data_IF_993099311769
#
_entry.id   IF_993099311769
#
_cell.length_a   1.000
_cell.length_b   1.000
_cell.length_c   1.000
_cell.angle_alpha   90.00
_cell.angle_beta   90.00
_cell.angle_gamma   90.00
#
_symmetry.space_group_name_H-M   'P 1'
#
loop_
_entity.id
_entity.type
_entity.pdbx_description
1 polymer ?
#
# COMPACT_ATOMS: atom_id res chain seq x y z
N UNK A 1 -2.72 -1.93 -27.22
CA UNK A 1 -3.74 -1.30 -25.95
C UNK A 1 -5.14 -1.63 -26.60
N UNK A 2 -6.27 -2.24 -26.33
CA UNK A 2 -7.44 -2.36 -27.17
C UNK A 2 -8.51 -1.33 -26.41
N UNK A 3 -7.88 -0.68 -25.13
CA UNK A 3 -8.84 0.41 -24.81
C UNK A 3 -8.79 2.07 -25.24
N UNK A 4 -9.85 2.54 -25.73
CA UNK A 4 -10.49 3.71 -25.93
C UNK A 4 -10.15 4.34 -24.71
N UNK A 5 -8.92 4.57 -24.08
CA UNK A 5 -8.84 5.23 -23.14
C UNK A 5 -8.35 7.29 -23.34
N UNK A 6 -9.42 8.02 -22.64
CA UNK A 6 -8.75 9.33 -22.74
C UNK A 6 -7.49 9.64 -22.90
N UNK A 7 -6.71 10.05 -23.76
CA UNK A 7 -5.15 10.86 -23.50
C UNK A 7 -5.30 11.83 -22.86
N UNK A 8 -3.88 11.71 -21.58
CA UNK A 8 -3.88 12.77 -21.18
C UNK A 8 -2.20 13.86 -21.11
N UNK A 9 -1.74 14.87 -21.32
CA UNK A 9 -1.21 15.33 -21.67
C UNK A 9 0.08 15.06 -20.60
N UNK A 10 1.30 14.42 -20.96
CA UNK A 10 1.91 13.96 -19.77
C UNK A 10 3.09 14.75 -19.39
N UNK A 11 3.72 15.35 -18.66
CA UNK A 11 5.02 16.10 -17.63
C UNK A 11 6.19 15.32 -17.95
N UNK A 12 7.27 15.65 -17.73
CA UNK A 12 8.46 15.66 -17.59
C UNK A 12 8.69 14.42 -19.33
N UNK A 13 9.14 15.22 -20.18
CA UNK A 13 9.42 14.88 -21.30
C UNK A 13 9.82 16.15 -22.14
N UNK A 14 11.11 15.44 -23.29
CA UNK A 14 11.30 16.55 -23.85
C UNK A 14 11.63 16.23 -25.66
N UNK A 15 11.46 17.13 -26.87
CA UNK A 15 11.92 16.65 -27.88
C UNK A 15 13.67 16.29 -27.91
N UNK A 16 13.89 15.23 -28.71
CA UNK A 16 14.82 14.73 -29.04
C UNK A 16 15.95 15.14 -29.99
N UNK A 17 16.96 15.61 -30.32
CA UNK A 17 17.77 15.74 -31.37
C UNK A 17 17.37 14.87 -32.87
N UNK A 18 16.44 14.12 -32.79
CA UNK A 18 16.00 13.21 -33.72
C UNK A 18 14.52 13.87 -34.37
N UNK A 19 14.43 14.33 -35.46
CA UNK A 19 12.89 14.70 -35.93
C UNK A 19 11.92 13.67 -35.07
N UNK A 20 10.28 14.10 -34.06
CA UNK A 20 9.24 13.43 -34.24
C UNK A 20 9.63 12.42 -33.26
N UNK A 21 10.71 12.74 -32.26
CA UNK A 21 11.28 11.34 -31.22
C UNK A 21 10.98 12.24 -29.99
N UNK A 22 10.81 12.17 -29.17
CA UNK A 22 10.14 12.37 -27.62
C UNK A 22 11.48 11.30 -27.02
N UNK A 23 11.48 12.02 -25.38
CA UNK A 23 11.94 11.41 -24.20
C UNK A 23 11.50 11.71 -22.94
N UNK A 24 10.51 10.37 -22.35
CA UNK A 24 10.39 11.00 -21.23
C UNK A 24 11.10 10.66 -20.10
N UNK A 25 11.49 11.69 -19.22
CA UNK A 25 11.96 12.14 -18.07
C UNK A 25 11.26 11.44 -16.55
N UNK A 26 10.27 10.83 -16.81
CA UNK A 26 9.39 11.02 -15.32
C UNK A 26 10.36 9.84 -14.66
N UNK A 27 11.22 8.46 -15.07
CA UNK A 27 11.95 7.40 -14.28
C UNK A 27 12.95 7.01 -15.41
N UNK A 28 14.13 7.05 -14.63
CA UNK A 28 15.19 6.75 -14.81
C UNK A 28 15.79 5.70 -16.45
N UNK A 29 14.35 5.78 -16.99
CA UNK A 29 14.13 4.49 -18.26
C UNK A 29 14.45 5.43 -19.34
N UNK A 30 14.39 6.82 -19.01
CA UNK A 30 14.73 7.50 -20.41
C UNK A 30 14.09 7.22 -21.44
N UNK A 31 12.76 6.26 -21.73
CA UNK A 31 12.42 5.77 -22.85
C UNK A 31 12.37 7.11 -23.89
N UNK A 32 12.80 6.36 -25.14
CA UNK A 32 12.57 7.07 -26.31
C UNK A 32 11.67 6.66 -27.35
N UNK A 33 10.50 7.77 -27.81
CA UNK A 33 9.34 6.66 -28.49
C UNK A 33 9.36 8.01 -29.97
N UNK A 34 8.97 7.29 -30.78
CA UNK A 34 7.81 8.28 -31.95
C UNK A 34 6.52 7.84 -31.88
N UNK A 35 5.83 8.86 -32.61
CA UNK A 35 4.70 8.25 -32.50
C UNK A 35 3.83 6.96 -32.76
N UNK A 36 2.70 6.72 -31.80
CA UNK A 36 1.86 5.45 -31.55
C UNK A 36 2.77 4.57 -30.87
N UNK A 37 3.93 4.51 -30.54
CA UNK A 37 4.84 4.41 -29.61
C UNK A 37 4.56 4.68 -27.64
N UNK A 38 4.76 3.52 -27.20
CA UNK A 38 4.68 2.94 -25.62
C UNK A 38 6.13 3.14 -24.85
N UNK A 39 6.19 3.52 -23.66
CA UNK A 39 7.65 3.34 -23.06
C UNK A 39 7.22 1.90 -22.14
N UNK A 40 8.37 1.76 -21.66
CA UNK A 40 8.20 0.64 -20.74
C UNK A 40 6.83 0.22 -19.61
N UNK A 41 6.54 1.05 -19.11
CA UNK A 41 5.24 1.16 -18.77
C UNK A 41 3.99 1.05 -19.12
N UNK A 42 4.04 0.57 -20.75
CA UNK A 42 2.90 0.55 -21.71
C UNK A 42 1.55 1.87 -21.53
N UNK A 43 1.95 2.66 -19.95
CA UNK A 43 0.51 3.80 -19.94
C UNK A 43 1.02 4.89 -20.06
N UNK A 44 2.28 5.62 -20.88
CA UNK A 44 2.91 6.45 -21.34
C UNK A 44 3.39 6.68 -22.80
N UNK A 45 3.22 7.48 -23.61
CA UNK A 45 3.03 7.21 -24.86
C UNK A 45 3.57 8.07 -25.60
N UNK A 46 4.06 8.49 -27.19
CA UNK A 46 3.23 9.28 -28.08
C UNK A 46 2.72 9.18 -28.68
N UNK A 47 2.00 10.92 -28.66
CA UNK A 47 0.34 11.02 -29.55
C UNK A 47 0.50 12.42 -29.72
N UNK A 48 0.24 12.53 -31.49
CA UNK A 48 0.07 13.71 -31.50
C UNK A 48 1.58 14.93 -31.07
N UNK A 49 2.64 13.94 -31.85
CA UNK A 49 3.72 14.76 -31.11
C UNK A 49 4.16 15.38 -30.16
N UNK A 50 3.52 15.23 -28.76
CA UNK A 50 3.89 15.51 -27.13
C UNK A 50 3.81 13.58 -26.44
N UNK A 51 4.39 13.54 -25.31
CA UNK A 51 4.13 12.63 -24.58
C UNK A 51 2.54 12.87 -23.98
N UNK A 52 1.90 11.89 -23.94
CA UNK A 52 0.71 11.52 -23.31
C UNK A 52 1.20 10.02 -21.90
N UNK A 53 -0.19 10.40 -21.34
CA UNK A 53 -0.23 9.35 -20.17
C UNK A 53 -1.38 8.91 -20.56
N UNK A 54 -2.25 7.44 -20.40
CA UNK A 54 -2.97 6.80 -21.19
C UNK A 54 -3.58 5.93 -19.78
N UNK A 55 -3.05 6.34 -18.59
CA UNK A 55 -3.66 5.76 -17.49
C UNK A 55 -4.37 6.84 -16.61
N UNK A 56 -4.61 8.28 -16.93
CA UNK A 56 -5.28 9.38 -16.36
C UNK A 56 -6.43 8.71 -15.54
N UNK A 57 -6.77 8.43 -14.06
CA UNK A 57 -7.84 8.13 -13.63
C UNK A 57 -8.19 6.92 -13.85
N UNK A 58 -7.40 5.86 -14.47
CA UNK A 58 -7.60 4.61 -14.57
C UNK A 58 -6.80 3.59 -13.62
N UNK A 59 -7.77 2.90 -13.01
CA UNK A 59 -7.38 2.59 -11.60
C UNK A 59 -7.44 0.97 -11.57
N UNK A 60 -7.64 0.38 -10.73
CA UNK A 60 -8.78 -0.88 -9.97
C UNK A 60 -9.38 -0.33 -8.77
N UNK A 61 -10.80 -1.36 -8.64
CA UNK A 61 -11.05 -0.70 -7.32
C UNK A 61 -10.52 0.26 -6.58
N UNK A 62 -11.05 0.94 -5.68
CA UNK A 62 -10.74 1.53 -4.31
C UNK A 62 -11.17 0.56 -3.07
N UNK A 63 -10.44 0.77 -2.42
CA UNK A 63 -10.56 -0.05 -0.93
C UNK A 63 -10.62 0.70 0.13
N UNK A 64 -11.20 -0.02 1.15
CA UNK A 64 -11.30 0.63 2.23
C UNK A 64 -9.71 0.12 3.52
N UNK A 65 -9.18 0.59 3.75
CA UNK A 65 -8.16 0.10 4.15
C UNK A 65 -7.73 0.61 5.53
N UNK A 66 -6.66 0.34 6.72
CA UNK A 66 -5.85 0.82 7.48
C UNK A 66 -4.06 1.21 7.11
N UNK A 67 -4.13 2.45 7.82
CA UNK A 67 -2.51 3.01 7.68
C UNK A 67 -1.48 1.99 7.56
N UNK A 68 -1.65 0.84 8.31
CA UNK A 68 -1.04 -0.39 8.61
C UNK A 68 -0.34 -0.95 7.47
N UNK A 69 -1.94 -1.02 6.62
CA UNK A 69 -1.28 -2.03 5.64
C UNK A 69 -0.03 -1.13 4.54
N UNK A 70 0.05 -0.56 4.40
CA UNK A 70 0.91 0.10 3.47
C UNK A 70 2.45 0.17 4.16
N UNK A 71 2.82 -0.01 5.51
CA UNK A 71 3.35 -0.52 6.53
C UNK A 71 4.06 1.21 6.80
N UNK A 72 3.52 2.06 7.66
CA UNK A 72 3.50 2.50 8.03
C UNK A 72 2.82 2.95 9.48
N UNK A 73 3.47 2.89 10.38
CA UNK A 73 3.44 3.15 11.79
C UNK A 73 3.06 3.98 12.74
N UNK A 74 4.19 5.32 12.70
CA UNK A 74 4.37 6.60 13.13
C UNK A 74 3.76 8.05 12.70
N UNK A 75 2.60 7.09 11.87
CA UNK A 75 1.59 8.49 11.29
C UNK A 75 0.55 7.92 11.50
N UNK A 76 -0.72 8.90 12.12
CA UNK A 76 -1.93 8.40 12.03
C UNK A 76 -2.03 6.53 12.67
N UNK A 77 -1.60 5.94 13.88
CA UNK A 77 -1.94 4.74 13.71
C UNK A 77 -3.23 4.26 13.97
N UNK A 78 -3.84 2.96 13.28
CA UNK A 78 -5.57 2.75 12.79
C UNK A 78 -6.05 3.88 12.19
N UNK A 79 -5.52 4.90 11.24
CA UNK A 79 -6.03 5.66 10.61
C UNK A 79 -6.79 4.55 9.45
N UNK A 80 -8.00 5.06 9.17
CA UNK A 80 -8.99 4.26 7.66
C UNK A 80 -8.24 5.20 6.32
N UNK A 81 -7.63 4.61 5.47
CA UNK A 81 -7.48 5.12 4.43
C UNK A 81 -8.10 4.87 3.33
N UNK A 82 -8.05 5.50 1.82
CA UNK A 82 -8.41 5.25 1.20
C UNK A 82 -7.60 4.57 0.09
N UNK A 83 -7.38 3.68 -0.40
CA UNK A 83 -6.29 2.61 -0.92
C UNK A 83 -6.73 2.77 -2.69
N UNK A 84 -5.70 3.55 -3.95
CA UNK A 84 -6.02 3.43 -4.75
C UNK A 84 -4.77 3.22 -5.90
N UNK A 85 -4.60 1.85 -6.69
CA UNK A 85 -3.50 1.40 -7.63
C UNK A 85 -4.23 1.59 -8.91
N UNK A 86 -3.09 1.92 -9.89
CA UNK A 86 -3.22 2.48 -11.03
C UNK A 86 -3.10 1.17 -11.99
N UNK A 87 -2.57 1.33 -13.33
CA UNK A 87 -2.50 0.38 -14.19
C UNK A 87 -1.19 0.62 -14.85
N UNK A 88 -0.20 -0.11 -14.87
CA UNK A 88 0.83 -0.31 -15.39
C UNK A 88 2.52 0.21 -14.20
N UNK A 89 3.60 -0.16 -14.64
CA UNK A 89 4.14 0.29 -13.89
C UNK A 89 5.64 0.41 -14.34
N UNK A 90 6.70 1.14 -14.20
CA UNK A 90 8.09 1.81 -14.48
C UNK A 90 8.40 0.25 -14.12
N UNK A 91 8.39 -0.67 -13.05
CA UNK A 91 9.65 -1.55 -12.83
C UNK A 91 8.61 -3.24 -13.43
N UNK A 92 9.33 -4.02 -13.60
CA UNK A 92 8.95 -5.78 -13.81
C UNK A 92 9.55 -6.58 -13.26
N UNK A 93 8.97 -6.43 -11.76
CA UNK A 93 9.09 -7.13 -10.62
C UNK A 93 8.80 -8.31 -11.18
N UNK A 94 9.94 -9.55 -10.79
CA UNK A 94 9.29 -11.29 -11.36
C UNK A 94 8.50 -11.77 -10.21
N UNK A 95 8.52 -11.47 -8.73
CA UNK A 95 7.90 -11.70 -7.69
C UNK A 95 6.37 -11.15 -7.16
N UNK A 96 6.20 -9.63 -8.25
CA UNK A 96 5.24 -8.50 -8.18
C UNK A 96 3.85 -9.70 -7.60
N UNK A 97 2.86 -9.56 -6.52
CA UNK A 97 2.00 -9.90 -5.81
C UNK A 97 0.78 -9.23 -6.87
N UNK A 98 0.94 -7.71 -7.45
CA UNK A 98 0.14 -7.03 -8.62
C UNK A 98 0.53 -6.95 -10.01
N UNK A 99 1.38 -8.20 -10.53
CA UNK A 99 1.66 -8.71 -11.56
C UNK A 99 0.48 -8.11 -12.93
N UNK A 100 -0.93 -8.56 -12.44
CA UNK A 100 -2.16 -8.76 -13.75
C UNK A 100 -2.19 -6.89 -13.69
N UNK A 101 -1.96 -5.84 -12.99
CA UNK A 101 -2.44 -4.90 -13.21
C UNK A 101 -0.79 -3.76 -13.69
N UNK A 102 0.32 -4.40 -12.72
CA UNK A 102 1.58 -3.32 -13.28
C UNK A 102 2.11 -3.99 -14.43
N UNK A 103 1.72 -5.14 -15.20
CA UNK A 103 2.20 -5.65 -16.36
C UNK A 103 1.32 -5.66 -16.87
N UNK A 104 0.73 -4.61 -18.18
CA UNK A 104 -0.64 -4.46 -18.40
C UNK A 104 -0.55 -5.15 -20.06
N UNK A 105 0.69 -6.37 -20.22
CA UNK A 105 0.00 -6.95 -20.85
C UNK A 105 -1.10 -8.74 -20.30
N UNK A 106 -0.85 -8.51 -19.30
CA UNK A 106 -1.88 -9.52 -18.56
C UNK A 106 -3.42 -8.53 -17.66
N UNK A 107 -3.32 -7.49 -18.14
CA UNK A 107 -4.66 -6.48 -17.60
C UNK A 107 -5.70 -7.45 -17.78
N UNK A 108 -6.16 -7.79 -16.72
CA UNK A 108 -7.99 -8.00 -16.86
C UNK A 108 -8.87 -6.85 -17.00
N UNK A 109 -9.67 -6.71 -17.81
CA UNK A 109 -10.39 -5.41 -18.32
C UNK A 109 -11.40 -5.07 -17.34
N UNK A 110 -12.17 -6.45 -16.96
CA UNK A 110 -12.89 -6.36 -15.43
C UNK A 110 -12.67 -5.80 -14.85
N UNK A 111 -10.98 -5.68 -14.18
CA UNK A 111 -10.96 -4.86 -13.00
C UNK A 111 -10.86 -3.58 -12.65
N UNK A 112 -10.63 -2.91 -14.11
CA UNK A 112 -10.56 -1.91 -14.07
C UNK A 112 -11.58 -0.99 -14.85
N UNK A 113 -11.18 0.30 -13.16
CA UNK A 113 -11.99 1.63 -13.22
C UNK A 113 -11.64 2.59 -13.41
N UNK A 114 -12.52 3.48 -13.31
CA UNK A 114 -12.35 5.13 -13.89
C UNK A 114 -12.73 6.04 -12.46
N UNK A 115 -11.95 7.10 -12.25
CA UNK A 115 -12.13 7.80 -11.46
C UNK A 115 -12.17 9.20 -11.80
N UNK A 116 -12.29 10.13 -11.55
CA UNK A 116 -12.07 11.68 -11.86
C UNK A 116 -11.16 11.99 -10.24
N UNK A 117 -10.41 12.94 -10.11
CA UNK A 117 -10.10 13.47 -9.06
C UNK A 117 -11.07 13.91 -7.98
N UNK A 118 -11.95 14.63 -8.25
CA UNK A 118 -13.23 14.66 -7.37
C UNK A 118 -14.00 13.89 -7.15
N UNK A 119 -14.07 12.14 -7.74
CA UNK A 119 -14.42 11.38 -7.23
C UNK A 119 -13.68 10.77 -6.11
N UNK A 120 -12.64 10.80 -6.24
CA UNK A 120 -11.72 10.01 -5.51
C UNK A 120 -11.86 10.84 -4.09
N UNK A 121 -11.69 12.39 -4.22
CA UNK A 121 -11.75 13.23 -2.45
C UNK A 121 -12.87 12.86 -2.11
N UNK A 122 -14.05 13.22 -2.73
CA UNK A 122 -15.57 12.72 -2.12
C UNK A 122 -15.85 11.52 -1.63
N UNK A 123 -14.85 10.33 -2.20
CA UNK A 123 -15.14 9.01 -1.86
C UNK A 123 -14.38 8.62 -0.69
N UNK A 124 -12.86 9.30 -0.58
CA UNK A 124 -12.40 9.73 1.07
C UNK A 124 -13.45 10.51 2.04
N UNK A 125 -14.25 11.70 1.83
CA UNK A 125 -15.07 11.93 2.59
C UNK A 125 -16.04 11.76 2.67
N UNK A 126 -16.98 10.58 1.85
CA UNK A 126 -18.05 9.83 2.20
C UNK A 126 -17.78 8.51 3.15
N UNK A 127 -16.28 8.08 3.11
CA UNK A 127 -15.80 7.21 3.48
C UNK A 127 -15.38 7.57 5.56
N UNK A 128 -15.00 8.58 5.65
CA UNK A 128 -14.58 8.55 6.52
C UNK A 128 -12.89 8.30 6.38
N UNK A 129 -12.12 8.28 5.43
CA UNK A 129 -10.81 8.40 5.22
C UNK A 129 -10.49 9.45 5.39
N UNK A 130 -9.25 9.54 6.15
CA UNK A 130 -8.47 11.45 6.44
C UNK A 130 -7.42 11.38 6.06
N UNK A 131 -7.16 10.27 4.93
CA UNK A 131 -5.91 9.72 4.18
C UNK A 131 -6.43 9.25 2.49
N UNK A 132 -5.39 9.43 1.61
CA UNK A 132 -5.61 8.47 0.38
C UNK A 132 -4.27 8.02 -0.11
N UNK A 133 -4.24 7.00 -0.02
CA UNK A 133 -2.75 6.03 -0.55
C UNK A 133 -3.10 5.64 -1.63
N UNK A 134 -1.87 5.81 -2.62
CA UNK A 134 -1.24 5.79 -3.60
C UNK A 134 -0.45 4.41 -3.43
N UNK A 135 -0.82 3.47 -4.07
CA UNK A 135 -0.34 1.89 -3.95
C UNK A 135 -0.61 0.71 -4.86
N UNK A 136 -0.61 -0.39 -4.42
CA UNK A 136 -0.79 -1.91 -5.49
C UNK A 136 0.56 -1.85 -6.06
N UNK A 137 0.29 -1.12 -7.38
CA UNK A 137 1.41 -1.08 -8.16
C UNK A 137 2.26 -0.27 -7.77
N UNK A 138 2.77 0.99 -8.66
CA UNK A 138 3.53 1.70 -8.61
C UNK A 138 3.10 3.20 -9.06
N UNK A 139 2.29 4.23 -8.34
CA UNK A 139 1.70 5.36 -8.13
C UNK A 139 2.75 6.34 -9.66
N UNK A 140 4.46 6.56 -9.15
CA UNK A 140 5.03 6.96 -10.49
C UNK A 140 4.89 7.14 -11.81
N UNK A 141 4.02 6.54 -12.64
CA UNK A 141 3.60 5.91 -13.43
C UNK A 141 2.06 6.78 -13.84
N UNK A 142 2.07 7.38 -12.64
CA UNK A 142 0.36 7.74 -12.39
C UNK A 142 0.71 9.25 -12.27
N UNK A 143 1.65 9.82 -12.19
CA UNK A 143 2.46 11.10 -11.55
C UNK A 143 1.15 12.33 -11.33
N UNK A 144 0.47 12.79 -12.83
CA UNK A 144 -0.69 13.69 -13.17
C UNK A 144 -1.74 13.71 -12.23
N UNK A 145 -2.63 11.79 -12.52
CA UNK A 145 -3.49 11.99 -11.60
C UNK A 145 -2.98 12.07 -9.84
N UNK A 146 -2.19 11.61 -9.36
CA UNK A 146 -1.90 11.70 -8.31
C UNK A 146 -1.65 12.80 -8.07
N UNK A 147 -0.61 14.11 -8.57
CA UNK A 147 -1.12 15.75 -8.39
C UNK A 147 -2.64 16.05 -8.05
N UNK A 148 -2.81 16.11 -9.45
CA UNK A 148 -4.24 16.69 -9.26
C UNK A 148 -5.27 16.49 -7.93
N UNK A 149 -5.13 15.18 -7.86
CA UNK A 149 -6.39 14.82 -6.71
C UNK A 149 -5.47 14.73 -5.45
N UNK A 150 -4.15 14.98 -5.18
CA UNK A 150 -3.41 15.06 -3.77
C UNK A 150 -3.77 16.78 -3.26
N UNK A 151 -3.77 17.72 -4.60
CA UNK A 151 -4.08 19.02 -4.30
C UNK A 151 -5.38 19.59 -4.09
N UNK A 152 -6.27 18.15 -4.42
CA UNK A 152 -7.88 18.55 -4.03
C UNK A 152 -7.94 18.32 -2.54
N UNK A 153 -7.51 16.99 -2.37
CA UNK A 153 -7.18 16.23 -1.03
C UNK A 153 -7.05 17.25 -0.48
N UNK A 154 -5.37 18.25 0.06
CA UNK A 154 -4.69 18.98 0.57
C UNK A 154 -6.19 20.34 0.73
N UNK A 155 -6.88 20.86 -0.22
CA UNK A 155 -8.17 21.71 0.44
C UNK A 155 -8.97 20.79 1.33
N UNK A 156 -9.41 19.55 0.87
CA UNK A 156 -10.40 19.10 1.54
C UNK A 156 -10.01 18.53 2.88
N UNK A 157 -8.63 18.88 3.20
CA UNK A 157 -8.16 18.69 4.73
C UNK A 157 -7.77 17.23 4.84
N UNK A 158 -7.74 16.27 3.68
CA UNK A 158 -6.88 14.64 3.38
C UNK A 158 -5.79 14.86 3.34
N UNK A 159 -5.29 14.11 3.59
CA UNK A 159 -3.68 13.98 3.78
C UNK A 159 -3.59 12.64 3.03
N UNK A 160 -1.71 12.64 2.30
CA UNK A 160 -1.89 11.57 1.11
C UNK A 160 -0.70 11.21 1.03
N UNK A 161 -0.69 9.94 1.21
CA UNK A 161 0.75 8.39 1.37
C UNK A 161 0.53 7.78 -0.04
N UNK A 162 2.15 7.79 -0.08
CA UNK A 162 2.96 7.18 -1.38
C UNK A 162 3.25 6.13 -1.13
N UNK A 163 2.80 4.92 -1.72
CA UNK A 163 4.10 3.40 -1.23
C UNK A 163 4.17 3.20 -2.78
N UNK A 164 5.63 2.85 -2.76
CA UNK A 164 6.31 3.19 -3.90
C UNK A 164 7.95 2.60 -3.90
N UNK A 165 8.39 1.46 -4.58
CA UNK A 165 9.32 1.35 -5.46
C UNK A 165 10.33 2.49 -5.21
N UNK A 166 10.21 3.98 -5.75
CA UNK A 166 10.70 4.85 -5.78
C UNK A 166 11.40 5.10 -7.35
N UNK A 167 11.35 4.25 -8.47
CA UNK A 167 11.84 4.33 -9.03
C UNK A 167 11.30 5.55 -9.87
N UNK A 168 12.13 6.86 -9.99
CA UNK A 168 11.49 8.09 -10.39
C UNK A 168 12.59 9.18 -10.69
N UNK A 169 12.68 10.07 -11.33
CA UNK A 169 13.70 11.13 -11.56
C UNK A 169 13.38 12.22 -10.52
N UNK A 170 14.94 13.15 -10.22
CA UNK A 170 14.75 14.59 -9.39
C UNK A 170 13.75 15.44 -9.62
N UNK A 171 13.32 15.80 -10.51
CA UNK A 171 11.98 16.99 -10.74
C UNK A 171 10.89 16.62 -10.46
N UNK A 172 10.41 15.05 -11.39
CA UNK A 172 9.09 14.88 -10.61
C UNK A 172 9.25 14.47 -8.90
N UNK A 173 10.31 14.28 -8.50
CA UNK A 173 9.84 13.95 -6.69
C UNK A 173 9.63 15.67 -5.88
N UNK A 174 10.11 16.92 -6.67
CA UNK A 174 9.69 17.65 -6.31
C UNK A 174 8.33 18.08 -5.89
N UNK A 175 7.65 18.26 -7.30
CA UNK A 175 6.33 18.11 -7.57
C UNK A 175 5.63 17.45 -6.26
N UNK A 176 6.15 16.02 -6.30
CA UNK A 176 5.35 15.19 -5.22
C UNK A 176 5.59 15.88 -3.99
N UNK A 177 6.76 16.21 -3.83
CA UNK A 177 6.85 16.80 -2.48
C UNK A 177 6.24 17.63 -1.61
N UNK A 178 5.46 18.41 -2.96
CA UNK A 178 4.79 19.66 -2.30
C UNK A 178 3.19 19.01 -2.01
N UNK A 179 2.84 18.22 -2.40
CA UNK A 179 1.60 17.19 -2.36
C UNK A 179 1.47 16.24 -1.37
N UNK A 180 2.50 15.24 -1.48
CA UNK A 180 2.48 14.33 -0.66
C UNK A 180 2.82 14.63 1.23
N UNK A 181 2.14 13.79 1.94
CA UNK A 181 2.63 13.95 3.28
C UNK A 181 3.39 13.13 4.17
N UNK A 182 3.37 11.70 2.93
CA UNK A 182 3.89 10.64 3.92
C UNK A 182 4.13 9.42 2.77
N UNK A 183 5.62 8.78 2.80
CA UNK A 183 6.02 8.11 1.63
C UNK A 183 6.19 7.06 2.67
N UNK A 184 5.84 5.86 1.76
CA UNK A 184 6.20 4.36 2.20
C UNK A 184 6.69 3.67 1.24
N UNK A 185 8.69 3.93 1.44
CA UNK A 185 9.22 3.42 0.24
C UNK A 185 9.64 2.00 0.16
N UNK A 186 9.59 1.56 -0.95
CA UNK A 186 9.82 0.08 -1.07
C UNK A 186 11.57 -0.45 -1.53
N UNK A 187 12.13 0.08 -0.25
CA UNK A 187 13.76 -1.01 -0.63
C UNK A 187 14.19 -2.40 -0.80
N UNK A 188 14.03 -2.84 -2.30
CA UNK A 188 14.07 -4.06 -2.58
C UNK A 188 14.79 -4.89 -2.29
N UNK A 189 16.42 -4.31 -1.88
CA UNK A 189 17.57 -5.07 -1.63
C UNK A 189 18.42 -4.16 -2.00
N UNK A 190 19.65 -4.30 -1.58
CA UNK A 190 21.14 -3.44 -1.32
C UNK A 190 21.96 -4.10 -2.11
N UNK A 191 21.30 -5.10 -3.40
CA UNK A 191 21.94 -5.95 -4.33
C UNK A 191 22.10 -5.00 -5.45
N UNK A 192 22.50 -4.43 -6.28
CA UNK A 192 22.54 -3.82 -7.45
C UNK A 192 21.89 -4.79 -8.91
N UNK A 193 22.06 -6.16 -8.49
CA UNK A 193 22.12 -7.50 -9.37
C UNK A 193 20.70 -8.21 -9.05
N UNK A 194 19.80 -7.96 -8.00
CA UNK A 194 18.58 -7.91 -7.65
C UNK A 194 17.73 -6.59 -8.44
N UNK A 195 18.05 -6.22 -8.58
CA UNK A 195 17.69 -4.61 -9.22
C UNK A 195 17.21 -4.90 -10.76
N UNK A 196 18.68 -5.31 -11.25
CA UNK A 196 18.78 -5.66 -12.90
C UNK A 196 18.20 -6.39 -13.33
N UNK A 197 18.21 -8.02 -12.66
CA UNK A 197 17.76 -9.14 -12.69
C UNK A 197 16.58 -9.39 -12.34
N UNK A 198 15.61 -8.76 -11.16
CA UNK A 198 14.38 -9.16 -10.51
C UNK A 198 13.82 -8.51 -10.89
N UNK A 199 13.83 -7.07 -10.82
CA UNK A 199 13.01 -5.80 -11.02
C UNK A 199 13.14 -5.06 -12.67
N UNK A 200 14.09 -5.78 -13.18
CA UNK A 200 14.17 -4.94 -14.32
C UNK A 200 14.93 -3.11 -14.23
N UNK A 201 15.53 -2.96 -13.47
CA UNK A 201 15.76 -1.48 -12.89
C UNK A 201 17.16 -1.42 -12.51
N UNK A 202 17.35 -0.25 -12.05
CA UNK A 202 18.75 0.03 -11.27
C UNK A 202 18.48 0.94 -9.99
N UNK A 203 19.15 0.12 -8.94
CA UNK A 203 19.44 0.36 -7.40
C UNK A 203 19.77 1.62 -7.23
N UNK A 204 20.55 2.59 -7.49
CA UNK A 204 20.96 3.54 -7.08
C UNK A 204 20.15 4.55 -6.98
N UNK A 205 19.49 5.05 -8.01
CA UNK A 205 18.55 6.42 -8.57
C UNK A 205 17.46 6.25 -7.28
N UNK A 206 16.86 4.47 -6.70
CA UNK A 206 15.86 4.04 -5.56
C UNK A 206 16.64 4.78 -4.99
N UNK A 207 17.92 4.74 -4.31
CA UNK A 207 18.73 5.01 -3.12
C UNK A 207 18.76 6.46 -2.72
N UNK A 208 18.95 6.87 -3.63
CA UNK A 208 19.26 8.64 -4.22
C UNK A 208 17.88 9.00 -4.12
N UNK A 209 16.69 8.41 -4.41
CA UNK A 209 15.54 9.37 -4.13
C UNK A 209 14.85 8.50 -2.66
N UNK A 210 15.35 8.65 -2.15
CA UNK A 210 14.76 7.45 -0.66
C UNK A 210 15.33 9.03 0.06
N UNK A 211 16.90 9.31 -0.30
CA UNK A 211 18.02 10.27 0.34
C UNK A 211 17.02 11.67 0.10
N UNK A 212 16.67 12.32 -0.99
CA UNK A 212 15.91 13.22 -1.44
C UNK A 212 14.53 13.54 -0.35
N UNK A 213 13.68 12.81 -0.55
CA UNK A 213 12.64 12.39 0.27
C UNK A 213 12.98 12.63 2.20
N UNK A 214 14.05 11.84 2.41
CA UNK A 214 14.44 12.38 3.39
C UNK A 214 14.87 13.52 4.21
N UNK A 215 15.53 13.97 3.37
CA UNK A 215 15.98 15.43 3.42
C UNK A 215 15.02 16.40 3.32
N UNK A 216 13.48 16.67 2.53
CA UNK A 216 12.48 17.09 2.92
C UNK A 216 11.87 17.73 3.54
N UNK A 217 12.39 16.46 5.23
CA UNK A 217 10.95 16.46 5.96
C UNK A 217 9.44 16.05 6.01
N UNK A 218 9.19 15.65 5.08
CA UNK A 218 8.46 14.64 4.85
C UNK A 218 8.42 13.68 5.73
N UNK A 219 7.27 12.92 5.90
CA UNK A 219 7.14 11.37 6.77
C UNK A 219 7.76 10.49 5.78
N UNK A 220 8.60 9.67 6.70
CA UNK A 220 9.21 9.00 5.62
C UNK A 220 8.91 7.49 6.26
N UNK A 221 8.55 6.20 5.94
CA UNK A 221 9.10 4.81 6.17
C UNK A 221 9.64 3.87 5.74
N UNK A 222 10.68 3.25 5.75
CA UNK A 222 11.37 2.30 4.57
C UNK A 222 10.53 0.52 4.96
N UNK A 223 10.32 -0.16 4.14
CA UNK A 223 9.95 -1.11 3.82
C UNK A 223 10.58 -2.15 2.82
N UNK A 224 10.77 -3.64 3.64
CA UNK A 224 12.02 -4.28 2.55
C UNK A 224 10.98 -5.52 2.56
N UNK A 225 10.55 -6.27 1.31
CA UNK A 225 10.36 -7.71 1.13
C UNK A 225 11.44 -8.47 1.45
N UNK A 226 11.23 -9.41 2.55
CA UNK A 226 12.05 -10.64 2.51
C UNK A 226 11.98 -11.77 1.75
N UNK A 227 12.49 -12.42 0.67
CA UNK A 227 12.32 -13.25 -0.20
C UNK A 227 13.43 -14.61 -0.30
N UNK A 228 13.13 -15.45 0.23
CA UNK A 228 13.65 -16.72 0.31
C UNK A 228 15.10 -16.58 -0.80
N UNK A 229 15.97 -16.81 -0.09
CA UNK A 229 17.28 -17.32 -0.82
C UNK A 229 17.85 -15.74 -1.83
N UNK A 230 17.12 -14.85 -1.95
CA UNK A 230 17.36 -14.04 -2.94
C UNK A 230 17.55 -12.44 -2.20
N UNK A 231 17.29 -12.38 -1.08
CA UNK A 231 17.33 -10.96 0.06
C UNK A 231 17.46 -10.89 1.42
N UNK A 232 17.08 -12.52 1.90
CA UNK A 232 17.28 -12.83 3.23
C UNK A 232 18.04 -13.57 4.43
N UNK A 233 19.40 -13.23 3.74
CA UNK A 233 20.66 -13.82 4.16
C UNK A 233 20.92 -12.30 4.97
N UNK A 234 21.77 -12.80 5.99
CA UNK A 234 22.19 -11.98 6.61
C UNK A 234 23.07 -10.67 6.54
N UNK A 235 23.93 -11.22 5.48
CA UNK A 235 24.50 -10.16 4.53
C UNK A 235 23.72 -9.55 3.76
N UNK A 236 22.71 -9.58 3.22
CA UNK A 236 21.69 -8.67 2.86
C UNK A 236 21.26 -8.29 3.70
N UNK A 237 20.57 -8.19 4.85
CA UNK A 237 19.63 -7.98 6.09
C UNK A 237 20.53 -6.41 6.86
N UNK A 238 22.34 -7.06 7.06
CA UNK A 238 23.15 -6.06 7.28
C UNK A 238 23.24 -5.06 5.90
N UNK A 239 23.35 -4.77 5.02
CA UNK A 239 23.52 -4.42 3.97
C UNK A 239 22.40 -2.86 3.79
N UNK A 240 21.36 -3.73 4.10
CA UNK A 240 19.96 -2.64 3.95
C UNK A 240 20.00 -1.66 5.57
N UNK A 241 20.52 -2.29 6.80
CA UNK A 241 20.24 -2.02 7.91
C UNK A 241 21.23 -0.91 8.15
N UNK A 242 22.31 -1.04 7.68
CA UNK A 242 23.37 -0.13 7.37
C UNK A 242 23.50 1.28 6.97
N UNK A 243 23.14 0.57 5.32
CA UNK A 243 22.76 1.76 4.62
C UNK A 243 21.36 2.87 5.53
N UNK A 244 20.53 1.92 5.60
CA UNK A 244 19.31 3.27 6.50
C UNK A 244 19.96 3.62 7.55
N UNK A 245 21.03 3.27 8.51
CA UNK A 245 21.93 3.70 9.63
C UNK A 245 22.47 4.95 9.06
N UNK A 246 23.06 4.69 7.77
CA UNK A 246 23.99 5.93 7.61
C UNK A 246 23.46 6.35 6.65
N UNK A 247 22.99 6.89 6.20
CA UNK A 247 22.12 7.78 5.11
C UNK A 247 20.49 8.08 5.82
N UNK A 248 19.83 7.25 6.54
CA UNK A 248 18.70 8.55 6.83
C UNK A 248 18.55 8.08 8.82
N UNK A 249 19.57 7.63 9.28
CA UNK A 249 19.81 8.00 10.46
C UNK A 249 19.06 6.60 11.66
N UNK A 250 18.70 6.72 12.36
CA UNK A 250 18.01 5.62 13.42
C UNK A 250 16.84 5.70 13.65
N UNK A 251 15.93 6.96 13.56
CA UNK A 251 14.50 6.92 13.64
C UNK A 251 13.71 6.81 12.75
N UNK A 252 14.49 6.58 11.82
CA UNK A 252 13.58 6.39 10.33
C UNK A 252 12.98 4.84 10.83
N UNK A 253 11.92 4.50 11.09
CA UNK A 253 11.34 3.01 10.99
C UNK A 253 11.42 2.09 9.79
N UNK A 254 11.82 1.20 10.16
CA UNK A 254 12.09 -0.03 9.10
C UNK A 254 10.99 -1.01 8.98
N UNK A 255 10.79 -1.48 8.19
CA UNK A 255 9.35 -2.69 8.28
C UNK A 255 10.90 -4.06 7.73
N UNK A 256 10.70 -5.13 8.11
CA UNK A 256 10.69 -6.52 7.27
C UNK A 256 9.33 -6.77 6.88
N UNK A 257 8.88 -7.19 5.73
CA UNK A 257 7.99 -8.22 5.51
C UNK A 257 7.79 -9.03 4.78
N UNK A 258 7.25 -10.43 5.72
CA UNK A 258 7.34 -11.93 4.43
C UNK A 258 6.57 -11.49 3.49
N UNK A 259 7.47 -12.32 2.48
CA UNK A 259 7.14 -12.57 1.24
C UNK A 259 5.76 -13.71 0.69
N UNK A 260 5.04 -13.66 0.22
CA UNK A 260 4.40 -14.99 -0.77
C UNK A 260 4.60 -15.16 -1.83
N UNK A 261 4.49 -16.62 -2.07
CA UNK A 261 4.82 -17.32 -3.97
C UNK A 261 3.49 -16.08 -4.58
N UNK A 262 4.14 -15.45 -5.88
CA UNK A 262 3.93 -14.95 -6.70
C UNK A 262 4.25 -14.80 -7.69
N UNK A 263 3.51 -14.64 -9.25
CA UNK A 263 3.53 -14.56 -10.31
C UNK A 263 4.63 -15.58 -10.59
N UNK A 264 5.86 -15.25 -11.10
CA UNK A 264 6.93 -16.33 -11.75
C UNK A 264 7.83 -16.93 -10.39
N UNK A 265 7.54 -16.85 -9.41
CA UNK A 265 8.02 -16.95 -8.03
C UNK A 265 7.12 -17.89 -7.01
N UNK A 266 5.94 -18.96 -8.01
CA UNK A 266 5.64 -19.61 -7.58
C UNK A 266 5.96 -20.90 -7.24
N UNK A 267 6.90 -20.98 -7.15
CA UNK A 267 8.19 -22.07 -6.78
C UNK A 267 9.14 -22.09 -5.57
N UNK A 268 8.90 -20.78 -5.14
CA UNK A 268 9.58 -20.11 -3.64
C UNK A 268 8.82 -20.51 -2.79
N UNK A 269 9.57 -20.25 -1.61
CA UNK A 269 8.37 -20.75 -0.43
C UNK A 269 8.19 -19.03 0.26
N UNK A 270 7.27 -19.43 1.33
CA UNK A 270 7.13 -17.85 2.38
C UNK A 270 8.22 -17.81 2.57
N UNK A 271 8.47 -16.87 3.33
CA UNK A 271 9.60 -16.73 4.41
C UNK A 271 9.08 -16.52 5.34
N UNK A 272 10.00 -17.53 6.28
CA UNK A 272 9.68 -18.45 7.70
C UNK A 272 9.73 -17.01 8.76
N UNK A 273 9.10 -16.85 9.65
CA UNK A 273 9.15 -16.02 10.84
C UNK A 273 10.34 -16.25 11.64
N UNK A 274 11.24 -17.23 11.59
CA UNK A 274 12.34 -17.20 12.01
C UNK A 274 13.26 -16.08 11.45
N UNK A 275 13.59 -15.69 10.00
CA UNK A 275 13.94 -15.87 9.12
C UNK A 275 13.68 -13.83 9.50
N UNK A 276 12.36 -13.66 9.43
CA UNK A 276 11.57 -12.12 9.48
C UNK A 276 11.99 -11.52 11.46
N UNK A 277 12.04 -12.58 12.41
CA UNK A 277 12.60 -12.33 13.82
C UNK A 277 14.08 -12.15 13.97
N UNK A 278 15.10 -12.58 12.65
CA UNK A 278 16.36 -12.60 12.86
C UNK A 278 16.80 -11.42 12.14
N UNK A 279 16.14 -10.86 11.02
CA UNK A 279 16.34 -9.41 10.74
C UNK A 279 15.85 -8.50 11.42
N UNK A 280 14.38 -8.60 12.25
CA UNK A 280 14.55 -7.68 13.42
C UNK A 280 15.52 -7.05 14.38
N UNK A 281 16.04 -8.24 14.69
CA UNK A 281 17.11 -8.66 15.59
C UNK A 281 18.34 -7.57 15.25
N UNK A 282 18.92 -7.97 13.60
CA UNK A 282 19.99 -7.37 13.15
C UNK A 282 19.44 -5.67 13.43
N UNK A 283 18.36 -5.56 12.66
CA UNK A 283 18.28 -3.88 12.51
C UNK A 283 18.13 -3.09 14.26
N UNK A 284 17.59 -3.67 15.18
CA UNK A 284 17.88 -3.31 16.81
C UNK A 284 19.31 -3.24 17.08
N UNK A 285 20.24 -4.25 17.02
CA UNK A 285 21.46 -4.48 17.33
C UNK A 285 22.44 -3.33 16.74
N UNK A 286 21.44 -2.83 15.08
CA UNK A 286 22.68 -1.35 15.00
C UNK A 286 21.76 0.04 15.14
N UNK A 287 21.16 -0.21 16.65
CA UNK A 287 20.40 0.74 16.78
C UNK A 287 19.50 1.83 16.16
N UNK A 288 18.33 1.12 15.16
CA UNK A 288 17.49 0.87 14.36
C UNK A 288 16.16 1.16 15.64
N UNK A 289 15.28 2.22 15.91
CA UNK A 289 15.01 2.27 17.37
C UNK A 289 13.32 1.77 16.97
N UNK A 290 12.96 1.69 15.72
CA UNK A 290 11.64 0.99 15.37
C UNK A 290 11.73 -0.18 14.02
N UNK A 291 11.84 -1.22 14.73
CA UNK A 291 11.51 -2.60 13.43
C UNK A 291 10.29 -3.02 13.61
N UNK A 292 9.77 -3.47 13.10
CA UNK A 292 8.40 -3.93 12.93
C UNK A 292 8.22 -5.46 11.29
N UNK A 293 7.47 -5.99 11.93
CA UNK A 293 7.38 -7.38 10.97
C UNK A 293 5.68 -6.98 10.22
N UNK A 294 5.67 -7.00 8.57
CA UNK A 294 5.01 -6.95 8.26
C UNK A 294 4.39 -8.22 8.00
N UNK A 295 3.29 -8.35 7.58
CA UNK A 295 2.47 -9.58 7.45
C UNK A 295 2.76 -10.86 8.20
N UNK A 296 2.74 -10.44 9.69
CA UNK A 296 2.81 -11.22 10.65
C UNK A 296 1.98 -11.32 11.90
N UNK A 297 1.26 -12.11 11.98
CA UNK A 297 0.08 -11.99 13.15
C UNK A 297 0.53 -12.69 14.54
N UNK A 298 1.02 -11.87 15.08
CA UNK A 298 2.28 -12.58 16.39
C UNK A 298 2.01 -11.43 17.03
N UNK A 299 1.56 -10.97 18.42
CA UNK A 299 1.96 -10.07 19.57
C UNK A 299 3.80 -10.02 19.69
N UNK A 300 4.06 -8.30 19.65
CA UNK A 300 5.11 -8.11 20.36
C UNK A 300 5.89 -7.82 18.98
N UNK A 301 5.57 -7.58 17.75
CA UNK A 301 6.35 -7.64 16.82
C UNK A 301 5.92 -6.44 15.81
N UNK A 302 4.89 -5.79 16.34
CA UNK A 302 3.98 -4.59 15.32
C UNK A 302 4.03 -3.53 16.90
N UNK A 303 4.01 -3.62 17.62
CA UNK A 303 3.72 -2.90 18.75
C UNK A 303 5.15 -1.69 18.74
N UNK A 304 4.72 -0.39 19.15
CA UNK A 304 5.66 0.88 19.92
C UNK A 304 5.73 1.02 20.91
N UNK A 305 6.76 1.20 21.55
CA UNK A 305 7.25 0.82 22.58
C UNK A 305 8.02 3.00 22.60
N UNK A 306 8.07 2.99 24.29
CA UNK A 306 8.64 4.46 24.27
C UNK A 306 10.39 4.61 24.18
N UNK A 307 10.85 4.97 23.33
CA UNK A 307 12.71 5.55 23.62
C UNK A 307 12.91 5.27 24.86
N UNK A 308 12.09 6.12 25.95
CA UNK A 308 13.03 6.61 27.64
C UNK A 308 12.52 5.60 28.42
N UNK A 309 11.19 5.24 28.32
CA UNK A 309 10.54 4.55 29.72
C UNK A 309 10.25 2.74 29.01
N UNK A 310 10.35 2.53 28.02
CA UNK A 310 9.51 1.61 27.46
C UNK A 310 8.29 0.95 27.47
N UNK A 311 7.56 1.98 28.07
CA UNK A 311 5.68 2.43 28.15
C UNK A 311 5.28 1.62 26.83
N UNK A 312 4.89 0.79 26.68
CA UNK A 312 3.71 0.82 25.50
C UNK A 312 3.05 1.71 24.77
N UNK A 313 3.24 2.22 23.97
CA UNK A 313 2.73 3.63 23.11
C UNK A 313 1.60 3.25 22.26
N UNK A 314 1.65 2.21 21.65
CA UNK A 314 0.70 1.58 20.39
C UNK A 314 0.92 0.38 20.26
N UNK A 315 -0.27 -0.38 20.98
CA UNK A 315 -0.43 -2.05 20.11
C UNK A 315 -1.09 -2.55 18.76
N UNK A 316 -0.41 -3.22 18.35
CA UNK A 316 -0.59 -3.72 17.00
C UNK A 316 -1.29 -5.21 16.99
N UNK A 317 -1.96 -5.87 16.60
CA UNK A 317 -2.49 -7.53 15.97
C UNK A 317 -3.01 -7.18 14.76
N UNK A 318 -2.46 -7.49 13.86
CA UNK A 318 -3.19 -7.30 12.32
C UNK A 318 -3.05 -5.79 11.88
N UNK A 319 -4.66 -5.84 11.56
CA UNK A 319 -5.16 -4.02 11.61
C UNK A 319 -6.08 -3.72 12.64
N UNK A 320 -5.77 -4.77 13.96
CA UNK A 320 -6.36 -3.81 15.10
C UNK A 320 -5.32 -2.82 15.96
N UNK A 321 -5.16 -1.51 16.10
CA UNK A 321 -4.90 -1.18 16.93
C UNK A 321 -5.47 -0.19 17.89
N UNK A 322 -4.05 0.03 19.08
CA UNK A 322 -4.49 1.07 20.01
C UNK A 322 -3.45 1.98 20.22
N UNK A 323 -3.53 3.13 20.59
CA UNK A 323 -2.88 4.15 21.03
C UNK A 323 -2.96 4.67 22.29
N UNK A 324 -3.06 3.60 23.44
CA UNK A 324 -3.34 4.02 24.54
C UNK A 324 -2.67 4.96 25.54
N UNK A 325 -1.00 4.54 24.94
CA UNK A 325 0.11 5.11 25.51
C UNK A 325 0.72 6.72 25.43
N UNK A 326 -0.54 7.02 24.57
CA UNK A 326 0.09 8.48 23.97
C UNK A 326 -0.84 9.40 24.27
N UNK A 327 -0.66 10.63 24.37
CA UNK A 327 -1.57 11.46 24.86
C UNK A 327 -1.65 12.25 23.08
N UNK A 328 -2.81 12.91 23.17
CA UNK A 328 -3.49 13.97 21.90
C UNK A 328 -1.56 14.76 20.97
N UNK A 329 -0.87 15.25 21.57
CA UNK A 329 0.49 15.86 21.55
C UNK A 329 1.65 14.84 21.09
N UNK A 330 1.28 13.23 21.04
CA UNK A 330 2.52 12.16 20.77
C UNK A 330 3.54 12.12 21.59
N UNK A 331 3.25 12.30 23.23
CA UNK A 331 4.14 12.34 23.94
C UNK A 331 3.48 11.31 24.77
N UNK A 332 4.29 10.42 25.69
CA UNK A 332 4.36 8.96 25.85
C UNK A 332 3.06 9.33 27.38
N UNK A 333 2.81 8.59 27.71
CA UNK A 333 1.58 9.29 28.76
C UNK A 333 2.16 9.19 30.33
N UNK A 334 3.04 8.09 30.19
CA UNK A 334 3.85 7.63 31.47
C UNK A 334 5.31 8.68 31.84
N UNK A 335 6.04 8.81 30.87
CA UNK A 335 7.24 9.47 31.19
C UNK A 335 7.38 10.88 30.84
N UNK A 336 6.37 11.30 29.55
CA UNK A 336 6.17 13.09 29.07
C UNK A 336 7.31 12.91 27.79
N UNK A 337 7.88 11.83 28.02
CA UNK A 337 9.25 12.14 26.22
C UNK A 337 8.27 12.05 25.16
N UNK A 338 8.68 12.96 24.29
CA UNK A 338 8.18 13.24 22.69
C UNK A 338 8.22 11.52 22.10
N UNK A 339 7.48 11.24 21.39
CA UNK A 339 7.85 10.29 20.39
C UNK A 339 7.69 10.63 19.02
N UNK A 340 8.16 9.68 18.49
CA UNK A 340 7.89 10.13 16.91
C UNK A 340 6.65 10.05 16.01
N UNK A 341 5.61 9.25 17.04
CA UNK A 341 4.39 9.07 16.02
C UNK A 341 3.42 10.50 16.17
N UNK A 342 3.27 10.74 14.44
CA UNK A 342 2.35 11.45 14.36
C UNK A 342 0.65 11.63 14.64
N UNK A 343 -0.20 12.59 14.83
CA UNK A 343 -1.46 12.08 14.90
C UNK A 343 -1.92 10.99 15.81
N UNK A 344 -1.37 11.16 16.49
CA UNK A 344 -1.55 9.71 17.64
C UNK A 344 -2.82 8.92 17.65
N UNK A 345 -4.11 10.03 17.71
CA UNK A 345 -5.52 9.84 17.98
C UNK A 345 -6.40 9.53 16.57
N UNK A 346 -5.98 9.45 15.78
CA UNK A 346 -6.85 9.62 14.33
C UNK A 346 -7.27 7.88 13.90
N UNK A 347 -7.15 6.86 14.75
CA UNK A 347 -7.42 5.46 14.41
C UNK A 347 -8.46 5.20 15.35
N UNK A 348 -9.36 6.29 16.11
CA UNK A 348 -9.93 5.86 17.62
C UNK A 348 -12.00 6.44 17.22
N UNK A 349 -12.14 5.96 15.55
CA UNK A 349 -13.53 6.08 15.75
C UNK A 349 -14.63 5.25 16.32
N UNK A 350 -14.69 5.14 17.26
CA UNK A 350 -16.37 4.53 17.58
C UNK A 350 -17.47 4.84 16.67
N UNK A 351 -17.43 3.99 15.52
CA UNK A 351 -19.18 4.11 14.88
C UNK A 351 -19.89 3.11 15.67
N UNK A 352 -20.23 3.62 16.49
CA UNK A 352 -21.59 2.51 17.21
C UNK A 352 -22.86 2.78 16.49
N UNK A 353 -22.69 2.30 15.61
CA UNK A 353 -23.97 2.02 14.52
C UNK A 353 -24.82 0.78 14.80
N UNK A 354 -26.03 0.68 15.23
CA UNK A 354 -26.74 -0.20 15.23
C UNK A 354 -26.97 -0.88 14.01
N UNK A 355 -26.48 -1.55 13.52
CA UNK A 355 -26.86 -2.17 12.15
C UNK A 355 -28.07 -2.88 12.14
N UNK A 356 -29.26 -2.97 11.79
CA UNK A 356 -30.20 -4.06 11.35
C UNK A 356 -29.90 -4.91 10.50
N UNK A 357 -29.00 -6.00 10.07
CA UNK A 357 -28.63 -6.87 9.54
C UNK A 357 -29.85 -7.92 8.96
N UNK A 358 -29.85 -7.52 7.25
CA UNK A 358 -30.80 -8.59 6.85
C UNK A 358 -30.12 -9.84 6.34
N UNK A 359 -28.58 -9.65 6.04
CA UNK A 359 -28.13 -10.78 5.62
C UNK A 359 -26.80 -10.87 6.27
N UNK A 360 -25.92 -12.32 6.89
CA UNK A 360 -25.15 -12.32 8.27
C UNK A 360 -24.40 -13.31 7.61
N UNK A 361 -22.97 -13.43 7.47
CA UNK A 361 -22.23 -14.79 7.72
C UNK A 361 -20.95 -14.86 8.75
N UNK A 362 -21.29 -15.83 9.35
CA UNK A 362 -19.81 -16.21 10.35
C UNK A 362 -18.78 -17.29 9.69
N UNK A 363 -17.33 -16.30 9.90
CA UNK A 363 -16.26 -16.80 9.43
C UNK A 363 -15.74 -17.69 10.42
N UNK A 364 -15.16 -18.62 10.68
CA UNK A 364 -13.68 -19.32 11.87
C UNK A 364 -12.68 -19.00 11.04
N UNK A 365 -11.95 -18.89 12.13
CA UNK A 365 -10.47 -18.17 11.36
C UNK A 365 -9.90 -19.15 11.48
N UNK A 366 -9.36 -20.67 10.19
CA UNK A 366 -8.86 -21.95 9.76
C UNK A 366 -7.50 -21.37 9.21
N UNK A 367 -6.46 -22.68 9.71
CA UNK A 367 -5.68 -22.70 9.48
C UNK A 367 -4.52 -21.21 9.00
N UNK A 368 -4.57 -20.65 7.98
CA UNK A 368 -3.40 -19.89 7.86
C UNK A 368 -4.17 -18.27 7.28
N UNK A 369 -5.13 -18.38 7.05
CA UNK A 369 -6.08 -17.52 6.83
C UNK A 369 -6.25 -16.62 8.07
N UNK A 370 -5.88 -15.17 8.06
CA UNK A 370 -6.27 -14.17 8.99
C UNK A 370 -6.53 -12.77 8.45
N UNK A 371 -6.59 -12.41 7.48
CA UNK A 371 -7.77 -11.75 6.22
C UNK A 371 -8.71 -12.16 5.58
N UNK A 372 -9.82 -11.05 5.55
CA UNK A 372 -10.87 -11.12 4.54
C UNK A 372 -10.82 -10.36 3.77
N UNK A 373 -11.42 -9.88 2.63
CA UNK A 373 -11.45 -9.18 1.48
C UNK A 373 -13.53 -8.89 1.16
N UNK A 374 -13.68 -7.48 1.94
CA UNK A 374 -15.31 -8.20 1.56
C UNK A 374 -15.59 -6.94 0.23
N UNK A 375 -15.84 -7.52 -0.58
CA UNK A 375 -16.20 -7.14 -1.53
C UNK A 375 -17.95 -6.88 -2.07
N UNK A 376 -18.02 -5.48 -2.74
CA UNK A 376 -19.67 -5.56 -3.35
C UNK A 376 -19.15 -5.60 -5.23
N UNK A 377 -19.84 -6.57 -5.58
CA UNK A 377 -19.87 -6.88 -7.40
C UNK A 377 -20.21 -5.43 -7.75
N UNK A 378 -20.07 -4.90 -8.64
CA UNK A 378 -20.72 -3.86 -9.61
C UNK A 378 -21.87 -4.17 -9.72
N UNK A 379 -22.57 -3.24 -9.36
CA UNK A 379 -23.68 -3.08 -9.23
C UNK A 379 -24.59 -1.65 -9.79
N UNK A 380 -25.48 -0.79 -10.82
CA UNK A 380 -25.66 0.27 -11.01
C UNK A 380 -25.71 1.23 -10.03
N UNK A 381 -26.55 1.20 -9.03
CA UNK A 381 -26.54 2.41 -7.73
C UNK A 381 -26.65 1.42 -6.61
N UNK A 382 -26.31 2.37 -5.44
CA UNK A 382 -26.66 2.18 -3.94
C UNK A 382 -25.21 2.04 -3.45
N UNK A 383 -25.33 1.66 -2.23
CA UNK A 383 -24.16 1.36 -0.94
C UNK A 383 -24.96 0.37 -0.41
N UNK A 384 -24.19 -0.25 0.60
CA UNK A 384 -24.17 -1.35 1.91
C UNK A 384 -23.20 -1.28 2.79
N UNK A 385 -24.38 -1.11 3.88
CA UNK A 385 -23.82 -1.05 5.77
C UNK A 385 -23.29 -2.15 5.99
N UNK A 386 -21.93 -2.46 6.39
CA UNK A 386 -21.23 -3.45 6.65
C UNK A 386 -21.50 -3.18 8.29
N UNK A 387 -21.13 -4.66 8.91
CA UNK A 387 -20.58 -4.58 10.61
C UNK A 387 -20.15 -5.59 10.45
N UNK A 388 -18.57 -5.39 11.35
CA UNK A 388 -17.73 -6.52 11.04
C UNK A 388 -18.12 -7.12 12.80
N UNK A 389 -17.96 -8.12 13.64
CA UNK A 389 -18.14 -8.56 15.02
C UNK A 389 -17.18 -9.68 14.93
N UNK A 390 -16.23 -9.45 15.94
CA UNK A 390 -15.06 -10.00 16.15
C UNK A 390 -15.68 -10.91 17.78
N UNK A 391 -14.90 -12.24 17.65
CA UNK A 391 -15.54 -13.08 18.78
C UNK A 391 -14.45 -12.38 20.27
N UNK A 392 -14.06 -11.33 20.07
CA UNK A 392 -12.93 -10.89 21.40
C UNK A 392 -13.63 -9.49 21.49
N UNK A 393 -14.59 -9.33 20.64
CA UNK A 393 -15.59 -7.89 20.96
C UNK A 393 -15.09 -6.96 20.44
N UNK A 394 -14.29 -6.74 19.51
CA UNK A 394 -13.47 -6.22 18.28
C UNK A 394 -14.58 -5.97 16.86
N UNK A 395 -14.81 -4.59 16.90
CA UNK A 395 -15.62 -4.21 16.07
C UNK A 395 -15.47 -2.82 15.43
N UNK A 396 -16.12 -3.56 13.69
CA UNK A 396 -15.73 -2.13 12.20
C UNK A 396 -16.74 -2.29 11.66
N UNK A 397 -16.97 -0.83 11.57
CA UNK A 397 -18.26 -0.85 10.69
C UNK A 397 -17.63 0.19 9.25
N UNK A 398 -18.06 -0.14 7.88
CA UNK A 398 -17.96 0.69 6.91
C UNK A 398 -19.37 0.65 6.23
N UNK A 399 -18.80 1.16 4.63
CA UNK A 399 -20.01 1.42 4.09
C UNK A 399 -19.45 0.80 2.36
N UNK A 400 -19.82 -0.10 1.85
CA UNK A 400 -19.50 -0.36 0.16
C UNK A 400 -20.58 0.48 -0.25
N UNK A 401 -19.56 1.15 -1.87
CA UNK A 401 -20.47 1.72 -2.71
C UNK A 401 -20.03 1.30 -4.04
N UNK A 402 -20.55 2.19 -5.09
CA UNK A 402 -19.78 2.21 -6.34
C UNK A 402 -18.53 2.96 -6.55
N UNK A 403 -17.93 3.61 -5.54
CA UNK A 403 -16.49 4.43 -5.79
C UNK A 403 -15.60 3.65 -4.78
N UNK A 404 -16.36 2.58 -3.91
CA UNK A 404 -15.69 2.03 -2.79
C UNK A 404 -15.81 0.81 -2.38
N UNK A 405 -15.41 -0.26 -3.97
CA UNK A 405 -16.54 -1.75 -3.71
C UNK A 405 -15.62 -2.58 -2.74
N UNK A 406 -14.56 -2.34 -2.14
CA UNK A 406 -13.50 -3.45 -1.31
C UNK A 406 -13.52 -2.53 -0.10
N UNK A 407 -13.16 -3.79 1.56
CA UNK A 407 -12.72 -3.67 2.14
C UNK A 407 -11.79 -4.83 3.35
N UNK A 408 -10.54 -3.69 3.36
CA UNK A 408 -10.42 -5.37 4.17
C UNK A 408 -10.14 -5.54 5.94
N UNK A 409 -10.28 -6.46 6.00
CA UNK A 409 -10.46 -6.71 7.70
C UNK A 409 -9.68 -7.89 7.89
N UNK A 410 -8.93 -7.88 9.11
CA UNK A 410 -8.08 -8.71 9.89
C UNK A 410 -8.38 -9.11 10.61
N UNK A 411 -7.80 -10.83 11.48
CA UNK A 411 -8.36 -10.77 12.45
C UNK A 411 -7.54 -10.26 13.42
N UNK A 412 -8.75 -9.76 14.65
CA UNK A 412 -8.15 -8.76 15.76
C UNK A 412 -7.55 -9.05 16.80
N UNK A 413 -6.96 -10.19 17.14
CA UNK A 413 -6.08 -10.90 18.19
C UNK A 413 -5.46 -12.41 18.06
N UNK A 414 -4.48 -12.76 18.97
CA UNK A 414 -4.54 -14.34 19.19
C UNK A 414 -5.94 -14.85 19.39
N UNK A 415 -6.49 -14.50 20.26
CA UNK A 415 -7.42 -15.00 20.76
C UNK A 415 -8.69 -14.92 20.22
N UNK A 416 -8.96 -14.48 18.90
CA UNK A 416 -9.86 -13.66 17.83
C UNK A 416 -10.33 -15.32 17.01
N UNK A 417 -11.15 -15.79 17.39
CA UNK A 417 -11.07 -17.44 16.74
C UNK A 417 -12.28 -17.31 15.69
N UNK A 418 -13.39 -16.21 15.88
CA UNK A 418 -13.96 -16.27 14.19
C UNK A 418 -14.61 -14.89 14.13
N UNK A 419 -15.35 -14.01 12.86
CA UNK A 419 -15.57 -13.31 12.71
C UNK A 419 -16.93 -13.59 12.27
N UNK A 420 -17.85 -12.50 12.73
CA UNK A 420 -19.08 -12.38 12.11
C UNK A 420 -19.38 -10.94 11.49
N UNK A 421 -19.86 -11.44 9.25
CA UNK A 421 -20.25 -10.25 8.75
C UNK A 421 -21.71 -9.80 8.34
N UNK A 422 -22.03 -8.69 8.62
CA UNK A 422 -23.75 -8.46 8.85
C UNK A 422 -23.53 -7.28 7.77
N UNK A 423 -24.61 -7.02 7.16
CA UNK A 423 -25.20 -6.25 6.19
C UNK A 423 -26.31 -5.87 6.15
N UNK A 424 -26.69 -4.16 5.41
CA UNK A 424 -28.08 -3.91 5.65
C UNK A 424 -29.20 -4.38 4.87
N UNK A 425 -28.31 -5.36 3.51
CA UNK A 425 -29.30 -5.61 2.32
C UNK A 425 -29.05 -6.90 1.88
N UNK A 426 -29.55 -6.93 0.73
CA UNK A 426 -29.46 -7.95 0.03
C UNK A 426 -28.42 -8.33 -0.96
N UNK A 427 -27.77 -7.69 -0.37
CA UNK A 427 -26.60 -7.14 -1.80
C UNK A 427 -25.45 -8.29 -1.48
N UNK A 428 -24.85 -9.12 -3.19
CA UNK A 428 -24.58 -10.20 -3.03
C UNK A 428 -22.74 -10.29 -2.54
N UNK A 429 -22.84 -9.44 -1.20
CA UNK A 429 -20.73 -9.47 -1.14
C UNK A 429 -20.39 -10.86 -0.91
N UNK A 430 -19.21 -10.40 -1.35
CA UNK A 430 -18.12 -11.43 -1.72
C UNK A 430 -17.48 -11.56 -0.57
N UNK A 431 -16.96 -12.28 0.61
CA UNK A 431 -16.10 -12.40 1.11
C UNK A 431 -14.92 -14.00 0.86
N UNK A 432 -13.84 -12.93 0.92
CA UNK A 432 -12.86 -13.90 0.12
C UNK A 432 -11.75 -13.97 1.35
N UNK A 433 -11.71 -15.42 1.78
CA UNK A 433 -10.48 -15.62 2.48
C UNK A 433 -9.12 -15.70 2.32
N UNK A 434 -8.18 -14.94 2.57
CA UNK A 434 -6.92 -13.96 2.70
C UNK A 434 -5.99 -14.69 3.39
N UNK A 435 -4.45 -15.27 3.36
CA UNK A 435 -4.12 -15.43 4.08
C UNK A 435 -3.06 -14.77 5.11
N UNK A 436 -2.65 -13.28 4.72
CA UNK A 436 -2.69 -12.18 4.72
C UNK A 436 -3.26 -11.23 4.05
N UNK A 437 -2.94 -9.70 4.85
CA UNK A 437 -3.50 -8.68 4.51
C UNK A 437 -3.05 -8.48 2.81
N UNK A 438 -1.72 -8.89 2.51
CA UNK A 438 -0.89 -8.17 1.03
C UNK A 438 -1.58 -9.36 -0.16
N UNK A 439 -2.73 -10.72 0.25
CA UNK A 439 -3.50 -11.25 -0.97
C UNK A 439 -4.47 -10.42 -1.25
N UNK A 440 -4.02 -10.19 -2.61
CA UNK A 440 -5.05 -9.72 -3.95
C UNK A 440 -5.90 -10.60 -4.21
N UNK A 441 -6.38 -11.22 -4.33
CA UNK A 441 -7.61 -12.58 -5.04
C UNK A 441 -7.31 -12.10 -6.58
N UNK A 442 -6.58 -13.14 -6.90
CA UNK A 442 -6.04 -13.08 -8.11
C UNK A 442 -7.58 -13.58 -8.67
N UNK A 443 -7.77 -13.49 -10.10
CA UNK A 443 -9.19 -13.76 -11.18
C UNK A 443 -9.45 -15.30 -10.95
N UNK A 444 -8.34 -16.10 -10.63
CA UNK A 444 -8.45 -17.51 -10.74
C UNK A 444 -8.90 -17.62 -9.15
N UNK A 445 -9.07 -17.27 -7.74
CA UNK A 445 -9.35 -17.96 -6.72
C UNK A 445 -11.24 -17.50 -6.27
N UNK A 446 -11.40 -16.90 -7.72
CA UNK A 446 -12.70 -16.41 -8.01
C UNK A 446 -13.92 -17.93 -8.19
N UNK A 447 -12.76 -19.01 -8.75
CA UNK A 447 -13.39 -20.66 -8.29
C UNK A 447 -13.61 -20.97 -7.43
N UNK A 448 -13.57 -20.68 -6.13
CA UNK A 448 -14.12 -21.15 -5.07
C UNK A 448 -15.73 -20.72 -4.14
N UNK A 449 -16.17 -20.59 -5.70
CA UNK A 449 -17.84 -20.79 -5.37
C UNK A 449 -18.26 -21.60 -5.68
N UNK A 450 -18.60 -22.46 -4.35
CA UNK A 450 -19.92 -23.02 -4.48
C UNK A 450 -19.13 -24.74 -4.68
N UNK A 451 -19.47 -25.15 -2.47
CA UNK A 451 -19.57 -26.19 -2.08
C UNK A 451 -20.84 -26.32 -1.58
N UNK A 452 -22.18 -26.19 -2.61
CA UNK A 452 -23.24 -26.32 -1.96
C UNK A 452 -22.82 -27.44 -1.10
N UNK A 453 -23.64 -27.61 0.21
CA UNK A 453 -23.84 -28.95 0.70
C UNK A 453 -25.22 -28.70 0.82
N UNK A 454 -25.36 -30.32 0.12
CA UNK A 454 -26.58 -31.21 -0.20
C UNK A 454 -26.79 -31.69 1.46
#
# INVERSE_FOLDING_TARGET
>A
MHFETPRHPARHWESTSKPGRIQCNLCPRHCKMIEGQYGFCRVRGQADGALHTFNYGVSVSATLEYIETEAVYHYAPGARILSLGNIGCMMSCDFCQNWETSQVKHLNERVVRHYTPEQVVQTALDSGCGIISWTYNDPVVWHEFVLDTSLLAQKAGIKTLYKSAFYIEREPVDELLEVIDIFSLSLKSLAPAFYLKVSKAKLEPVLERIVQVHQSNRHLEISQLLIPELNDADEDVHNTVNWVVENLGTEVPLHFVGFHPAYKYLGVERTSLESLLRARQHALDAGIRNCYLGNVYRDGVSDTHCAHCDNLLVSRFGLTVQSSGLHEDGRCNQCGASSSIQLPQSGTAENRILLNPKTQRKLVWSGETNSIHVERPQADEGSTDVLIEHENGHREFFTLSNNLERAIVSRAGETDGAVTISWSDDSPLKILEVLDRAHFPVADDAELETTSNA
#
